data_IF_175635478696
#
_entry.id   IF_175635478696
#
_cell.length_a   1.000
_cell.length_b   1.000
_cell.length_c   1.000
_cell.angle_alpha   90.00
_cell.angle_beta   90.00
_cell.angle_gamma   90.00
#
_symmetry.space_group_name_H-M   'P 1'
#
loop_
_entity.id
_entity.type
_entity.pdbx_description
1 polymer ?
#
# COMPACT_ATOMS: atom_id res chain seq x y z
N UNK A 1 2.85 -8.17 -13.65
CA UNK A 1 4.23 -7.68 -12.39
C UNK A 1 3.50 -6.91 -11.00
N UNK A 2 2.83 -6.10 -11.49
CA UNK A 2 2.63 -5.08 -10.00
C UNK A 2 1.88 -6.30 -9.13
N UNK A 3 0.57 -7.25 -9.79
CA UNK A 3 0.08 -8.22 -8.68
C UNK A 3 1.11 -9.26 -7.77
N UNK A 4 1.86 -9.24 -8.54
CA UNK A 4 3.23 -10.13 -8.15
C UNK A 4 3.70 -9.47 -6.62
N UNK A 5 4.14 -8.24 -7.37
CA UNK A 5 4.81 -7.35 -5.90
C UNK A 5 3.80 -6.90 -4.89
N UNK A 6 2.50 -6.92 -5.01
CA UNK A 6 1.66 -6.63 -3.94
C UNK A 6 1.16 -8.18 -3.08
N UNK A 7 2.02 -9.26 -3.95
CA UNK A 7 1.53 -10.62 -3.56
C UNK A 7 0.15 -10.75 -3.63
N UNK A 8 -0.67 -10.48 -4.36
CA UNK A 8 -1.92 -10.83 -4.96
C UNK A 8 -2.07 -11.63 -5.61
N UNK A 9 -0.94 -12.27 -6.40
CA UNK A 9 -0.96 -13.55 -7.10
C UNK A 9 0.95 -13.99 -6.91
N UNK A 10 0.78 -15.19 -6.61
CA UNK A 10 2.22 -15.75 -6.97
C UNK A 10 2.94 -15.92 -8.38
N UNK A 11 3.83 -15.43 -8.70
CA UNK A 11 4.63 -15.72 -10.46
C UNK A 11 4.46 -16.96 -10.43
N UNK A 12 3.79 -17.73 -11.95
CA UNK A 12 3.34 -18.42 -12.43
C UNK A 12 4.49 -19.16 -13.17
N UNK A 13 6.03 -18.34 -13.27
CA UNK A 13 7.60 -18.75 -13.15
C UNK A 13 8.12 -17.61 -13.15
N UNK A 14 9.68 -17.95 -12.57
CA UNK A 14 10.24 -16.68 -12.45
C UNK A 14 10.31 -16.90 -10.56
N UNK A 15 11.21 -15.90 -10.41
CA UNK A 15 10.86 -14.74 -8.83
C UNK A 15 10.72 -13.72 -8.90
N UNK A 16 10.33 -13.48 -8.09
CA UNK A 16 10.15 -12.00 -8.06
C UNK A 16 10.65 -11.56 -6.36
N UNK A 17 12.15 -10.68 -6.03
CA UNK A 17 12.77 -10.53 -4.54
C UNK A 17 12.49 -9.40 -4.41
N UNK A 18 12.47 -9.05 -3.07
CA UNK A 18 12.84 -7.73 -2.12
C UNK A 18 13.92 -7.83 -1.42
N UNK A 19 15.43 -7.60 -2.37
CA UNK A 19 16.18 -7.05 -1.24
C UNK A 19 17.26 -8.77 -1.26
N UNK A 20 16.96 -9.58 -2.58
CA UNK A 20 17.21 -10.98 -2.39
C UNK A 20 16.22 -12.22 -2.01
N UNK A 21 15.27 -11.55 -1.06
CA UNK A 21 14.30 -12.71 -0.62
C UNK A 21 12.92 -12.73 -1.24
N UNK A 22 12.58 -13.59 -1.72
CA UNK A 22 11.54 -13.69 -2.21
C UNK A 22 10.32 -13.85 -1.52
N UNK A 23 9.48 -13.09 -2.27
CA UNK A 23 8.30 -11.98 -2.01
C UNK A 23 7.39 -13.10 -1.51
N UNK A 24 7.41 -14.83 -1.77
CA UNK A 24 6.37 -15.50 -1.83
C UNK A 24 7.41 -16.10 0.06
N UNK A 25 7.87 -15.98 0.29
CA UNK A 25 8.76 -16.63 1.67
C UNK A 25 8.59 -15.16 2.92
N UNK A 26 7.64 -13.98 2.57
CA UNK A 26 7.70 -13.23 3.11
C UNK A 26 6.57 -13.09 3.95
N UNK A 27 5.76 -12.89 5.50
CA UNK A 27 4.65 -13.05 5.44
C UNK A 27 3.95 -12.30 5.16
N UNK A 28 2.94 -12.12 4.68
CA UNK A 28 1.79 -11.48 4.03
C UNK A 28 2.04 -9.39 4.79
N UNK A 29 1.78 -9.85 5.71
CA UNK A 29 1.82 -8.20 6.67
C UNK A 29 3.46 -7.61 6.66
N UNK A 30 4.12 -8.41 6.86
CA UNK A 30 5.23 -8.27 6.50
C UNK A 30 5.92 -7.69 5.30
N UNK A 31 5.57 -7.85 4.41
CA UNK A 31 5.85 -7.51 2.87
C UNK A 31 4.65 -6.40 2.72
N UNK A 32 3.51 -6.14 2.97
CA UNK A 32 2.73 -4.92 3.22
C UNK A 32 2.86 -3.82 3.91
N UNK A 33 4.02 -4.25 4.97
CA UNK A 33 4.83 -3.06 5.67
C UNK A 33 6.64 -2.11 5.04
N UNK A 34 6.62 -3.06 4.04
CA UNK A 34 7.46 -2.27 3.05
C UNK A 34 7.50 -1.98 1.89
N UNK A 35 6.17 -2.77 1.55
CA UNK A 35 5.82 -2.11 -0.11
C UNK A 35 4.77 -2.23 -0.41
N UNK A 36 3.89 -0.97 -0.85
CA UNK A 36 2.55 -0.86 -1.20
C UNK A 36 2.49 -0.48 -2.95
N UNK A 37 1.61 -1.70 -3.37
CA UNK A 37 1.29 -1.26 -4.43
C UNK A 37 -0.08 -0.35 -4.79
N UNK A 38 -0.21 0.67 -5.07
CA UNK A 38 -0.75 1.50 -5.40
C UNK A 38 -2.01 0.68 -6.45
N UNK A 39 -3.12 0.88 -6.60
CA UNK A 39 -4.09 0.31 -7.77
C UNK A 39 -4.46 1.80 -8.01
N UNK A 40 -5.07 1.84 -9.40
CA UNK A 40 -5.27 2.94 -10.45
C UNK A 40 -6.28 3.20 -9.45
N UNK A 41 -7.32 2.96 -9.18
CA UNK A 41 -8.75 3.24 -8.70
C UNK A 41 -8.89 2.99 -7.39
N UNK A 42 -9.31 3.97 -6.79
CA UNK A 42 -9.17 4.10 -5.36
C UNK A 42 -10.66 4.03 -4.61
N UNK A 43 -10.78 2.73 -4.13
CA UNK A 43 -11.97 2.27 -3.35
C UNK A 43 -12.04 3.52 -1.94
N UNK A 44 -13.29 4.40 -2.08
CA UNK A 44 -13.30 5.21 -0.40
C UNK A 44 -14.44 4.86 0.25
N UNK A 45 -14.34 4.51 1.36
CA UNK A 45 -15.54 4.68 2.04
C UNK A 45 -16.00 5.54 2.58
N UNK A 46 -17.91 5.39 2.91
CA UNK A 46 -18.38 6.46 3.58
C UNK A 46 -18.43 6.94 4.70
N UNK A 47 -17.87 8.18 4.45
CA UNK A 47 -16.99 9.15 5.75
C UNK A 47 -16.41 10.49 5.41
N UNK A 48 -15.43 11.02 5.90
CA UNK A 48 -14.95 11.82 5.90
C UNK A 48 -13.75 11.31 4.91
N UNK A 49 -12.66 12.26 4.10
CA UNK A 49 -11.46 12.29 3.73
C UNK A 49 -10.67 12.16 4.76
N UNK A 50 -10.47 12.47 5.81
CA UNK A 50 -10.01 12.30 7.11
C UNK A 50 -10.07 10.61 7.51
N UNK A 51 -11.04 10.26 7.32
CA UNK A 51 -10.86 8.85 7.87
C UNK A 51 -10.81 7.90 6.76
N UNK A 52 -10.77 8.23 5.66
CA UNK A 52 -10.47 7.30 4.07
C UNK A 52 -8.93 7.48 4.66
N UNK A 53 -8.23 8.94 4.68
CA UNK A 53 -6.93 8.89 4.22
C UNK A 53 -6.21 8.06 5.84
N UNK A 54 -6.62 8.01 7.00
CA UNK A 54 -6.07 7.43 8.34
C UNK A 54 -6.52 5.89 7.92
N UNK A 55 -7.57 5.41 7.67
CA UNK A 55 -8.12 4.28 7.64
C UNK A 55 -6.89 2.84 8.06
N UNK A 56 -5.86 2.79 7.45
CA UNK A 56 -4.62 2.25 7.51
C UNK A 56 -3.44 2.63 8.32
N UNK A 57 -3.66 3.73 9.07
CA UNK A 57 -2.43 4.77 9.62
C UNK A 57 -2.77 4.00 11.10
N UNK A 58 -1.38 4.55 11.86
CA UNK A 58 -1.37 4.21 13.43
C UNK A 58 -2.45 4.88 13.98
N UNK A 59 -2.88 4.48 15.32
CA UNK A 59 -4.00 5.95 16.31
C UNK A 59 -2.86 7.12 16.37
N UNK A 60 -3.31 7.95 16.09
CA UNK A 60 -2.68 9.38 16.32
C UNK A 60 -2.02 10.35 15.09
N UNK A 61 -1.62 9.31 13.99
CA UNK A 61 -0.83 9.63 12.98
C UNK A 61 -1.24 10.67 12.02
N UNK A 62 -0.42 11.87 11.79
CA UNK A 62 -0.72 13.19 11.20
C UNK A 62 -0.90 12.78 9.73
N UNK A 63 -2.17 12.80 9.17
CA UNK A 63 -1.96 12.69 7.10
C UNK A 63 -1.60 14.15 6.65
N UNK A 64 -0.98 14.89 7.26
CA UNK A 64 -0.68 16.27 6.62
C UNK A 64 0.27 15.81 5.42
N UNK A 65 1.30 15.02 5.76
CA UNK A 65 2.83 14.87 4.57
C UNK A 65 2.06 13.79 4.07
N UNK A 66 1.08 12.96 4.16
CA UNK A 66 0.33 12.23 2.73
C UNK A 66 -0.19 12.92 2.02
N UNK A 67 -1.10 13.77 3.09
CA UNK A 67 -1.82 15.09 2.24
C UNK A 67 -1.16 15.89 1.31
N UNK A 68 -0.40 16.08 1.53
CA UNK A 68 0.51 17.26 0.72
C UNK A 68 1.53 16.23 -0.44
N UNK A 69 2.16 15.01 -0.11
CA UNK A 69 2.69 14.47 -1.13
C UNK A 69 1.40 13.87 -2.01
N UNK A 70 0.12 13.77 -2.06
CA UNK A 70 -0.88 13.42 -3.03
C UNK A 70 -1.12 14.51 -3.66
N UNK A 71 -1.26 15.70 -3.50
CA UNK A 71 -1.80 17.27 -3.79
C UNK A 71 -2.77 17.25 -3.60
N UNK A 72 -3.37 16.84 -2.56
CA UNK A 72 -4.83 17.29 -1.97
C UNK A 72 -5.09 17.77 -0.56
N UNK A 73 -4.05 19.16 -1.14
CA UNK A 73 -3.95 19.86 0.37
C UNK A 73 -4.84 21.46 -0.43
N UNK A 74 -5.02 21.98 -1.56
CA UNK A 74 -5.91 22.45 -2.30
C UNK A 74 -7.47 22.87 -2.31
N UNK A 75 -8.01 21.82 -1.79
CA UNK A 75 -9.40 21.98 -1.50
C UNK A 75 -9.96 22.88 -0.80
#
# INVERSE_FOLDING_TARGET
>A
LLHCLARRRDPDRGSVELDGVPVTELAPDALRSVLLVAEHDAQLFDGTLLENVTAAAPAGADPGPAMDAAAVDDV
#
